data_IF_082855919072
#
_entry.id   IF_082855919072
#
_cell.length_a   1.000
_cell.length_b   1.000
_cell.length_c   1.000
_cell.angle_alpha   90.00
_cell.angle_beta   90.00
_cell.angle_gamma   90.00
#
_symmetry.space_group_name_H-M   'P 1'
#
loop_
_entity.id
_entity.type
_entity.pdbx_description
1 polymer ?
#
# COMPACT_ATOMS: atom_id res chain seq x y z
N UNK A 1 16.84 1.36 12.70
CA UNK A 1 17.11 2.11 11.37
C UNK A 1 16.31 3.84 11.84
N UNK A 2 17.51 4.75 12.59
CA UNK A 2 16.47 5.82 12.42
C UNK A 2 16.54 6.54 11.64
N UNK A 3 15.88 7.37 10.47
CA UNK A 3 16.02 8.40 9.74
C UNK A 3 15.88 8.02 7.99
N UNK A 4 15.42 6.54 8.16
CA UNK A 4 15.23 6.39 6.73
C UNK A 4 13.30 6.20 6.70
N UNK A 5 13.70 6.81 5.53
CA UNK A 5 11.97 6.94 4.80
C UNK A 5 12.03 5.91 3.41
N UNK A 6 10.96 5.32 2.97
CA UNK A 6 10.86 4.04 1.76
C UNK A 6 9.67 4.96 1.15
N UNK A 7 9.41 5.30 0.30
CA UNK A 7 8.79 5.31 -1.07
C UNK A 7 8.14 3.60 -1.37
N UNK A 8 7.02 3.37 -1.35
CA UNK A 8 6.35 2.25 -1.51
C UNK A 8 6.04 2.05 -2.83
N UNK A 9 6.00 0.77 -3.06
CA UNK A 9 4.93 0.53 -4.44
C UNK A 9 3.95 -1.05 -3.91
N UNK A 10 3.18 -1.27 -4.46
CA UNK A 10 2.24 -2.75 -4.28
C UNK A 10 2.78 -3.35 -5.23
N UNK A 11 1.69 -4.41 -4.67
CA UNK A 11 1.85 -5.83 -6.17
C UNK A 11 0.96 -5.89 -7.41
N UNK A 12 1.66 -5.20 -8.24
CA UNK A 12 0.60 -4.72 -9.54
C UNK A 12 0.59 -5.94 -10.13
N UNK A 13 1.50 -7.14 -10.43
CA UNK A 13 0.84 -8.25 -11.13
C UNK A 13 -0.04 -8.91 -10.63
N UNK A 14 -0.20 -9.02 -9.01
CA UNK A 14 -1.57 -9.96 -8.92
C UNK A 14 -2.08 -9.27 -7.92
N UNK A 15 -1.88 -8.50 -7.21
CA UNK A 15 -2.82 -7.68 -5.58
C UNK A 15 -3.88 -6.75 -6.35
N UNK A 16 -3.03 -5.78 -7.04
CA UNK A 16 -4.01 -4.59 -7.56
C UNK A 16 -5.16 -5.03 -8.59
N UNK A 17 -4.34 -5.85 -9.71
CA UNK A 17 -5.22 -5.98 -10.72
C UNK A 17 -6.01 -7.38 -10.29
N UNK A 18 -6.12 -8.25 -9.25
CA UNK A 18 -6.96 -9.28 -9.54
C UNK A 18 -7.46 -9.90 -7.97
N UNK A 19 -6.70 -9.11 -7.07
CA UNK A 19 -7.82 -9.38 -5.97
C UNK A 19 -9.00 -8.76 -5.45
N UNK A 20 -9.32 -8.83 -4.43
CA UNK A 20 -10.66 -8.36 -3.86
C UNK A 20 -10.05 -6.90 -3.06
N UNK A 21 -10.77 -5.81 -2.50
CA UNK A 21 -10.99 -4.51 -2.01
C UNK A 21 -10.05 -4.56 -0.73
N UNK A 22 -10.47 -5.75 -0.01
CA UNK A 22 -10.30 -6.28 1.30
C UNK A 22 -8.63 -6.25 1.01
N UNK A 23 -8.13 -7.57 0.47
CA UNK A 23 -6.95 -8.43 0.63
C UNK A 23 -5.97 -6.51 0.14
N UNK A 24 -6.40 -5.79 -1.16
CA UNK A 24 -5.92 -5.11 -1.23
C UNK A 24 -5.32 -4.30 0.15
N UNK A 25 -5.87 -3.79 0.59
CA UNK A 25 -6.06 -3.12 2.40
C UNK A 25 -4.85 -3.44 3.13
N UNK A 26 -5.16 -4.87 3.15
CA UNK A 26 -4.23 -5.99 3.90
C UNK A 26 -2.95 -5.64 3.59
N UNK A 27 -2.72 -6.17 2.34
CA UNK A 27 -1.36 -6.02 1.82
C UNK A 27 -0.92 -4.42 1.89
N UNK A 28 -1.52 -3.26 1.59
CA UNK A 28 -0.67 -2.23 1.94
C UNK A 28 -0.14 -2.02 3.54
N UNK A 29 -1.24 -2.75 4.27
CA UNK A 29 -0.71 -2.79 5.67
C UNK A 29 0.18 -3.73 6.13
N UNK A 30 0.23 -4.77 5.34
CA UNK A 30 1.39 -5.90 5.25
C UNK A 30 2.92 -4.96 4.60
N UNK A 31 3.23 -4.27 3.74
CA UNK A 31 4.06 -3.25 3.64
C UNK A 31 3.96 -2.13 4.09
N UNK A 32 3.32 -1.67 4.79
CA UNK A 32 3.68 -0.49 5.40
C UNK A 32 4.24 -1.17 7.25
N UNK A 33 3.77 -2.29 7.36
CA UNK A 33 4.49 -3.08 8.69
C UNK A 33 5.97 -3.59 8.59
N UNK A 34 6.32 -4.22 7.12
CA UNK A 34 7.20 -4.59 6.76
C UNK A 34 8.30 -3.31 6.49
N UNK A 35 8.10 -2.36 6.20
CA UNK A 35 9.26 -0.86 6.03
C UNK A 35 9.34 -0.14 6.81
N UNK A 36 7.68 0.16 7.43
CA UNK A 36 7.79 1.57 8.25
C UNK A 36 8.47 1.34 9.79
N UNK A 37 8.54 2.08 10.53
CA UNK A 37 9.00 2.10 12.11
C UNK A 37 8.85 3.47 12.54
N UNK A 38 8.57 3.43 14.32
CA UNK A 38 8.65 4.75 14.51
C UNK A 38 9.50 6.18 14.79
N UNK A 39 10.48 5.78 14.04
CA UNK A 39 11.92 6.15 14.11
C UNK A 39 12.31 6.37 12.84
N UNK A 40 11.62 6.52 11.62
CA UNK A 40 11.80 6.59 10.17
C UNK A 40 10.20 6.63 9.84
N UNK A 41 10.19 6.65 7.91
CA UNK A 41 8.95 7.23 7.57
C UNK A 41 8.32 6.27 5.97
N UNK A 42 7.42 6.37 6.05
CA UNK A 42 6.90 5.87 4.58
C UNK A 42 6.10 7.08 3.76
N UNK A 43 6.60 6.88 2.40
CA UNK A 43 5.61 7.83 1.08
C UNK A 43 5.08 6.76 1.10
N UNK A 44 3.79 6.88 1.15
CA UNK A 44 2.66 5.84 0.45
C UNK A 44 3.02 6.03 -0.60
N UNK A 45 2.91 5.09 -2.16
CA UNK A 45 2.72 5.02 -3.35
C UNK A 45 2.58 3.85 -3.74
N UNK A 46 1.44 3.89 -4.96
CA UNK A 46 1.40 2.89 -5.85
C UNK A 46 0.87 2.95 -7.09
N UNK A 47 1.60 2.42 -8.03
CA UNK A 47 1.12 2.44 -9.18
C UNK A 47 0.08 1.71 -9.87
N UNK A 48 -0.71 2.63 -10.51
CA UNK A 48 -2.32 2.17 -11.11
C UNK A 48 -2.08 2.09 -12.64
N UNK A 49 -2.02 0.73 -13.18
CA UNK A 49 -1.84 0.15 -14.82
C UNK A 49 -3.60 0.34 -15.39
N UNK A 50 -3.39 -0.09 -16.39
CA UNK A 50 -5.11 -0.07 -17.06
C UNK A 50 -5.53 -0.89 -16.59
N UNK A 51 -5.58 -2.20 -16.31
CA UNK A 51 -5.71 -2.88 -15.90
C UNK A 51 -6.36 -3.18 -14.26
N UNK A 52 -6.16 -2.15 -13.43
CA UNK A 52 -6.34 -1.73 -11.92
C UNK A 52 -7.82 -1.70 -12.01
N UNK A 53 -9.01 -2.45 -10.92
CA UNK A 53 -10.33 -2.35 -11.14
C UNK A 53 -10.38 -0.91 -10.29
N UNK A 54 -11.28 0.18 -10.47
CA UNK A 54 -11.42 1.24 -9.50
C UNK A 54 -11.95 0.80 -7.78
N UNK A 55 -12.56 -0.02 -7.87
CA UNK A 55 -12.94 -0.45 -6.13
C UNK A 55 -11.17 -0.49 -5.77
N UNK A 56 -10.85 -1.42 -6.50
CA UNK A 56 -9.41 -1.78 -5.76
C UNK A 56 -8.13 0.20 -5.72
N UNK A 57 -8.85 0.42 -6.68
CA UNK A 57 -7.34 1.78 -6.59
C UNK A 57 -8.21 2.83 -5.14
N UNK A 58 -9.65 2.53 -4.98
CA UNK A 58 -9.85 3.47 -4.01
C UNK A 58 -9.78 2.59 -2.51
N UNK A 59 -9.70 1.20 -2.39
CA UNK A 59 -9.32 0.36 -1.19
C UNK A 59 -7.72 0.90 -1.24
N UNK A 60 -6.89 0.57 -2.09
CA UNK A 60 -5.38 0.98 -1.93
C UNK A 60 -5.16 2.44 -1.08
N UNK A 61 -5.67 3.69 -1.64
CA UNK A 61 -6.38 4.88 -1.28
C UNK A 61 -6.77 5.03 0.47
N UNK A 62 -7.78 3.79 0.67
CA UNK A 62 -8.36 4.20 1.89
C UNK A 62 -7.44 3.40 3.35
N UNK A 63 -6.48 2.31 2.46
CA UNK A 63 -5.82 1.74 3.26
C UNK A 63 -4.50 2.68 3.89
N UNK A 64 -3.89 3.47 2.49
CA UNK A 64 -3.38 4.50 3.07
C UNK A 64 -3.58 5.37 3.98
N UNK A 65 -5.14 5.63 3.93
CA UNK A 65 -4.99 6.64 5.01
C UNK A 65 -5.49 6.15 6.58
N UNK A 66 -6.28 5.12 6.28
CA UNK A 66 -6.76 4.33 7.24
C UNK A 66 -5.35 4.12 8.33
N UNK A 67 -4.51 3.60 7.61
CA UNK A 67 -3.63 3.10 8.47
C UNK A 67 -3.09 4.17 9.64
N UNK A 68 -2.56 3.34 10.88
CA UNK A 68 -1.87 4.58 11.78
C UNK A 68 -0.75 3.69 12.83
N UNK A 69 0.31 4.12 13.14
CA UNK A 69 1.42 3.87 14.13
C UNK A 69 0.67 3.93 15.57
#
# INVERSE_FOLDING_TARGET
MAGICFRTDLDRQEIMPYTSPIRVKEHVFEVFEALGTSDGGIVACGEISENVPLETIRAMYEGFMEYKY
#
